data_IF_219971442880
#
_entry.id   IF_219971442880
#
_cell.length_a   1.000
_cell.length_b   1.000
_cell.length_c   1.000
_cell.angle_alpha   90.00
_cell.angle_beta   90.00
_cell.angle_gamma   90.00
#
_symmetry.space_group_name_H-M   'P 1'
#
loop_
_entity.id
_entity.type
_entity.pdbx_description
1 polymer ?
#
# COMPACT_ATOMS: atom_id res chain seq x y z
N UNK A 1 6.75 -22.99 15.25
CA UNK A 1 6.57 -23.41 14.07
C UNK A 1 5.32 -24.17 13.57
N UNK A 2 4.35 -23.41 13.02
CA UNK A 2 2.88 -23.72 13.11
C UNK A 2 2.95 -24.79 11.44
N UNK A 3 2.54 -25.67 11.69
CA UNK A 3 2.90 -26.69 10.11
C UNK A 3 1.37 -26.36 9.32
N UNK A 4 1.51 -26.33 7.62
CA UNK A 4 0.32 -26.57 7.47
C UNK A 4 -0.65 -27.05 7.40
N UNK A 5 -1.97 -27.42 7.66
CA UNK A 5 -2.81 -27.86 7.57
C UNK A 5 -2.73 -29.01 6.40
N UNK A 6 -3.52 -30.76 6.44
CA UNK A 6 -3.67 -31.42 5.19
C UNK A 6 -4.29 -30.84 4.04
N UNK A 7 -5.44 -30.40 4.51
CA UNK A 7 -6.25 -29.86 3.56
C UNK A 7 -5.81 -28.71 2.65
N UNK A 8 -5.06 -27.73 3.29
CA UNK A 8 -4.21 -26.56 2.83
C UNK A 8 -3.32 -26.96 1.96
N UNK A 9 -2.46 -28.16 2.96
CA UNK A 9 -1.36 -29.07 1.40
C UNK A 9 -1.75 -29.08 0.46
N UNK A 10 -3.05 -29.94 0.49
CA UNK A 10 -3.70 -30.49 -0.89
C UNK A 10 -4.60 -29.37 -2.10
N UNK A 11 -4.95 -28.25 -1.05
CA UNK A 11 -4.96 -27.34 -1.76
C UNK A 11 -3.97 -26.51 -2.49
N UNK A 12 -2.22 -26.41 -2.03
CA UNK A 12 -1.70 -26.26 -2.58
C UNK A 12 -1.09 -26.78 -3.55
N UNK A 13 -1.10 -28.20 -3.42
CA UNK A 13 -0.43 -28.98 -4.51
C UNK A 13 -1.42 -29.29 -5.75
N UNK A 14 -2.72 -28.78 -5.57
CA UNK A 14 -3.81 -28.71 -7.01
C UNK A 14 -3.79 -27.23 -7.46
N UNK A 15 -3.49 -26.11 -6.39
CA UNK A 15 -3.25 -24.74 -7.34
C UNK A 15 -2.52 -24.50 -8.53
N UNK A 16 -3.00 -24.69 -9.95
CA UNK A 16 -2.39 -24.35 -10.58
C UNK A 16 -2.00 -23.08 -10.63
N UNK A 17 -0.61 -22.86 -10.14
CA UNK A 17 -0.56 -21.35 -10.09
C UNK A 17 -1.42 -20.23 -9.28
N UNK A 18 -2.64 -20.67 -8.99
CA UNK A 18 -3.44 -20.01 -8.69
C UNK A 18 -3.49 -19.24 -7.25
N UNK A 19 -3.24 -18.38 -6.26
CA UNK A 19 -2.88 -18.05 -4.95
C UNK A 19 -4.27 -18.94 -3.94
N UNK A 20 -4.03 -19.37 -2.88
CA UNK A 20 -5.54 -20.40 -2.10
C UNK A 20 -5.93 -19.17 -1.63
N UNK A 21 -7.11 -18.49 -1.59
CA UNK A 21 -8.29 -17.69 -0.78
C UNK A 21 -8.56 -19.25 0.48
N UNK A 22 -8.69 -18.53 1.77
CA UNK A 22 -9.41 -18.97 2.65
C UNK A 22 -10.39 -18.11 3.26
N UNK A 23 -11.43 -18.16 3.49
CA UNK A 23 -12.43 -17.21 4.29
C UNK A 23 -12.08 -17.36 5.59
N UNK A 24 -12.32 -16.91 6.89
CA UNK A 24 -12.44 -17.32 7.86
C UNK A 24 -13.99 -16.91 8.17
N UNK A 25 -14.59 -18.64 8.85
CA UNK A 25 -16.17 -18.10 9.02
C UNK A 25 -16.44 -17.58 9.77
N UNK A 26 -16.01 -16.88 11.04
CA UNK A 26 -16.35 -16.19 12.42
C UNK A 26 -16.85 -14.81 11.49
N UNK A 27 -15.25 -13.95 10.76
CA UNK A 27 -15.47 -12.76 10.27
C UNK A 27 -15.81 -12.65 9.24
N UNK A 28 -16.06 -13.34 8.83
CA UNK A 28 -16.13 -13.56 7.04
C UNK A 28 -14.94 -12.64 6.24
N UNK A 29 -13.92 -13.04 6.88
CA UNK A 29 -12.75 -12.02 5.92
C UNK A 29 -11.93 -12.97 5.47
N UNK A 30 -11.53 -12.40 4.46
CA UNK A 30 -10.87 -13.30 3.25
C UNK A 30 -9.38 -13.12 2.97
N UNK A 31 -8.55 -14.10 2.97
CA UNK A 31 -7.02 -14.29 3.29
C UNK A 31 -6.49 -15.08 2.23
N UNK A 32 -5.57 -14.79 2.05
CA UNK A 32 -4.65 -15.13 0.92
C UNK A 32 -2.93 -15.63 0.99
N UNK A 33 -3.52 -17.12 1.18
CA UNK A 33 -2.00 -17.73 0.97
C UNK A 33 -1.26 -17.59 0.04
N UNK A 34 0.49 -17.48 0.39
CA UNK A 34 1.20 -17.30 -0.79
C UNK A 34 2.72 -17.77 0.08
N UNK A 35 3.55 -18.11 -0.94
CA UNK A 35 5.00 -18.63 -0.71
C UNK A 35 5.48 -17.35 0.01
N UNK A 36 6.20 -17.46 1.06
CA UNK A 36 7.41 -16.37 2.19
C UNK A 36 8.16 -15.73 1.18
N UNK A 37 8.36 -16.15 0.41
CA UNK A 37 9.81 -15.57 -0.84
C UNK A 37 8.64 -14.49 -1.43
N UNK A 38 7.97 -15.18 -1.72
CA UNK A 38 6.55 -13.66 -2.89
C UNK A 38 5.93 -13.16 -1.52
N UNK A 39 5.57 -12.93 -0.75
CA UNK A 39 5.90 -12.12 0.35
C UNK A 39 6.57 -11.16 0.90
N UNK A 40 7.74 -11.86 0.91
CA UNK A 40 8.73 -10.82 1.34
C UNK A 40 9.18 -9.83 0.16
N UNK A 41 8.81 -10.15 -1.44
CA UNK A 41 9.33 -9.68 -2.34
C UNK A 41 7.94 -8.42 -1.97
N UNK A 42 6.82 -8.93 -2.12
CA UNK A 42 5.86 -7.98 -2.01
C UNK A 42 5.80 -7.00 -1.13
N UNK A 43 6.27 -7.68 0.53
CA UNK A 43 6.09 -6.43 1.64
C UNK A 43 7.49 -5.54 1.21
N UNK A 44 8.96 -5.97 0.62
CA UNK A 44 10.05 -4.95 0.17
C UNK A 44 9.51 -3.49 -0.78
N UNK A 45 8.58 -4.28 -1.58
CA UNK A 45 8.43 -3.34 -2.74
C UNK A 45 7.29 -2.28 -2.53
N UNK A 46 6.48 -3.09 -1.34
CA UNK A 46 5.10 -1.89 -1.05
C UNK A 46 5.48 -2.01 0.46
N UNK A 47 5.79 -2.20 0.83
CA UNK A 47 5.49 -1.86 2.47
C UNK A 47 7.26 -1.22 3.32
N UNK A 48 8.52 -1.78 2.83
CA UNK A 48 9.09 -0.85 3.26
C UNK A 48 10.03 0.22 2.28
N UNK A 49 9.46 0.24 1.23
CA UNK A 49 9.34 1.65 0.75
C UNK A 49 8.36 2.95 0.83
N UNK A 50 7.43 1.83 1.18
CA UNK A 50 6.17 3.13 2.16
C UNK A 50 7.05 3.94 3.70
N UNK A 51 8.21 3.89 3.99
CA UNK A 51 8.52 4.71 4.99
C UNK A 51 8.30 5.78 5.42
N UNK A 52 7.83 6.98 4.36
CA UNK A 52 7.09 7.71 4.99
C UNK A 52 5.63 7.75 5.52
N UNK A 53 5.42 7.81 6.88
CA UNK A 53 3.98 8.32 7.28
C UNK A 53 3.95 9.54 6.07
N UNK A 54 2.38 9.63 7.08
CA UNK A 54 1.62 11.07 5.99
C UNK A 54 1.74 12.01 6.20
N UNK A 55 2.67 12.59 7.52
CA UNK A 55 3.18 13.52 7.72
C UNK A 55 4.64 13.52 7.43
N UNK A 56 5.48 13.21 6.91
CA UNK A 56 6.64 12.51 6.30
C UNK A 56 6.62 12.72 4.95
N UNK A 57 4.89 12.22 3.50
CA UNK A 57 4.94 12.78 2.93
C UNK A 57 4.39 13.67 2.31
N UNK A 58 3.68 14.21 3.50
CA UNK A 58 3.35 15.87 3.58
C UNK A 58 4.84 16.79 3.60
N UNK A 59 4.79 16.50 4.14
CA UNK A 59 6.59 16.99 4.01
C UNK A 59 7.28 17.28 2.75
N UNK A 60 7.48 15.88 2.55
CA UNK A 60 8.21 15.80 1.23
C UNK A 60 7.81 16.96 0.36
N UNK A 61 6.53 16.42 -0.08
CA UNK A 61 5.94 17.28 -1.08
C UNK A 61 5.88 18.57 -0.91
N UNK A 62 6.14 19.18 0.21
CA UNK A 62 5.86 20.64 0.78
C UNK A 62 7.42 20.81 0.20
N UNK A 63 8.28 20.34 0.75
CA UNK A 63 9.92 20.48 0.18
C UNK A 63 10.15 20.77 -1.19
N UNK A 64 9.36 19.55 -2.16
CA UNK A 64 9.48 19.64 -3.20
C UNK A 64 9.16 20.87 -3.74
N UNK A 65 7.47 21.52 -3.31
CA UNK A 65 6.97 22.25 -4.18
C UNK A 65 7.96 23.71 -3.44
N UNK A 66 8.61 23.70 -2.31
CA UNK A 66 9.35 24.67 -2.07
C UNK A 66 10.56 25.34 -3.25
N UNK A 67 11.51 23.93 -3.36
CA UNK A 67 12.04 23.92 -4.50
C UNK A 67 11.87 24.19 -5.97
N UNK A 68 10.90 24.08 -6.10
CA UNK A 68 10.06 24.59 -7.10
C UNK A 68 9.65 25.90 -7.50
N UNK A 69 9.72 26.69 -6.57
CA UNK A 69 9.54 27.71 -6.58
C UNK A 69 7.64 28.01 -6.55
N UNK A 70 6.85 26.60 -5.53
CA UNK A 70 5.33 27.02 -5.35
C UNK A 70 5.08 28.40 -4.33
N UNK A 71 6.02 28.78 -3.42
CA UNK A 71 6.00 29.95 -2.95
C UNK A 71 6.28 31.19 -3.57
N UNK A 72 6.64 31.38 -4.42
CA UNK A 72 6.97 32.69 -5.08
C UNK A 72 5.61 33.33 -5.58
N UNK A 73 5.70 34.52 -5.95
CA UNK A 73 5.04 35.43 -5.72
C UNK A 73 3.67 35.58 -7.20
N UNK A 74 4.14 34.68 -8.09
CA UNK A 74 3.91 34.77 -9.19
C UNK A 74 2.90 33.30 -9.57
N UNK A 75 2.95 32.37 -8.20
CA UNK A 75 2.39 31.07 -7.77
C UNK A 75 1.29 31.13 -7.43
N UNK A 76 1.21 32.52 -6.69
CA UNK A 76 -0.29 32.91 -5.72
C UNK A 76 -1.22 32.74 -6.69
N UNK A 77 -1.06 32.90 -8.03
CA UNK A 77 -2.44 32.66 -8.53
C UNK A 77 -3.26 31.47 -8.58
N UNK A 78 -2.69 30.96 -8.04
CA UNK A 78 -3.08 29.30 -8.53
C UNK A 78 -4.03 29.02 -7.00
N UNK A 79 -3.57 30.00 -6.14
CA UNK A 79 -4.03 29.62 -4.59
C UNK A 79 -5.66 30.26 -5.01
N UNK A 80 -5.92 31.32 -5.48
CA UNK A 80 -7.12 31.95 -5.70
C UNK A 80 -8.14 31.27 -7.07
N UNK A 81 -7.72 30.04 -7.34
CA UNK A 81 -8.03 29.20 -8.32
C UNK A 81 -8.60 27.79 -7.86
N UNK A 82 -8.28 27.51 -6.39
CA UNK A 82 -8.51 26.24 -5.64
C UNK A 82 -9.88 26.49 -5.25
N UNK A 83 -10.62 25.49 -5.93
CA UNK A 83 -12.01 25.21 -5.77
C UNK A 83 -12.34 25.10 -4.20
N UNK A 84 -11.89 24.53 -3.53
CA UNK A 84 -12.22 24.44 -1.91
C UNK A 84 -11.94 25.48 -1.39
N UNK A 85 -11.36 26.32 -1.44
CA UNK A 85 -11.41 27.84 -0.61
C UNK A 85 -12.77 28.60 -0.91
N UNK A 86 -13.10 28.37 -1.55
CA UNK A 86 -15.13 28.82 -1.83
C UNK A 86 -16.04 28.31 -1.14
N UNK A 87 -15.41 27.13 -0.23
CA UNK A 87 -16.63 26.68 0.41
C UNK A 87 -16.29 27.29 2.00
#
# INVERSE_FOLDING_TARGET
MITLPKDIQEAVRTSEDQPIRLTDPETNSEYVLVPADLYDQIRELFYEHSTLTRDEKRALILHAGLRAGWDQREMEVYNDLDPRRQQ
#
